data_IF_360375372559
#
_entry.id   IF_360375372559
#
_cell.length_a   1.000
_cell.length_b   1.000
_cell.length_c   1.000
_cell.angle_alpha   90.00
_cell.angle_beta   90.00
_cell.angle_gamma   90.00
#
_symmetry.space_group_name_H-M   'P 1'
#
loop_
_entity.id
_entity.type
_entity.pdbx_description
1 polymer ?
#
# COMPACT_ATOMS: atom_id res chain seq x y z
N UNK A 1 50.39 -63.52 -29.80
CA UNK A 1 49.06 -62.37 -29.22
C UNK A 1 48.99 -61.34 -28.00
N UNK A 2 48.64 -60.44 -28.01
CA UNK A 2 48.46 -59.70 -27.04
C UNK A 2 47.55 -58.25 -27.37
N UNK A 3 46.26 -58.47 -27.40
CA UNK A 3 46.10 -56.55 -28.22
C UNK A 3 44.21 -56.75 -27.97
N UNK A 4 44.29 -56.93 -26.49
CA UNK A 4 43.08 -56.89 -26.16
C UNK A 4 42.49 -56.06 -25.09
N UNK A 5 43.35 -55.43 -24.18
CA UNK A 5 43.71 -54.65 -22.88
C UNK A 5 43.48 -53.23 -22.82
N UNK A 6 43.76 -52.78 -24.04
CA UNK A 6 44.24 -51.53 -23.78
C UNK A 6 43.04 -50.34 -24.43
N UNK A 7 41.58 -50.85 -25.20
CA UNK A 7 40.86 -50.03 -25.27
C UNK A 7 39.77 -49.90 -24.01
N UNK A 8 39.62 -50.56 -22.89
CA UNK A 8 39.03 -50.46 -21.68
C UNK A 8 39.45 -49.07 -21.43
N UNK A 9 40.52 -49.11 -21.28
CA UNK A 9 41.03 -48.01 -19.75
C UNK A 9 40.56 -46.66 -20.47
N UNK A 10 40.92 -46.41 -21.95
CA UNK A 10 40.37 -45.22 -22.44
C UNK A 10 38.95 -45.01 -22.46
N UNK A 11 37.80 -46.07 -22.50
CA UNK A 11 36.44 -45.79 -22.13
C UNK A 11 35.81 -45.06 -20.85
N UNK A 12 36.87 -45.29 -19.68
CA UNK A 12 36.48 -44.69 -18.55
C UNK A 12 36.80 -43.56 -17.90
N UNK A 13 37.98 -43.15 -18.80
CA UNK A 13 38.57 -41.55 -19.04
C UNK A 13 37.86 -40.39 -19.27
N UNK A 14 37.04 -41.21 -20.39
CA UNK A 14 35.91 -39.85 -20.87
C UNK A 14 34.82 -40.03 -20.07
N UNK A 15 34.25 -40.85 -19.34
CA UNK A 15 33.24 -41.28 -18.73
C UNK A 15 33.27 -40.26 -17.54
N UNK A 16 34.32 -40.31 -17.18
CA UNK A 16 34.90 -39.73 -15.59
C UNK A 16 35.14 -38.43 -15.74
N UNK A 17 35.74 -38.20 -17.06
CA UNK A 17 35.60 -36.62 -17.47
C UNK A 17 34.18 -36.00 -17.63
N UNK A 18 33.00 -36.90 -18.40
CA UNK A 18 31.80 -36.29 -18.21
C UNK A 18 31.32 -36.06 -16.78
N UNK A 19 31.25 -37.07 -16.09
CA UNK A 19 30.20 -36.73 -14.87
C UNK A 19 30.86 -36.08 -14.19
N UNK A 20 32.34 -35.83 -14.22
CA UNK A 20 32.96 -34.20 -13.56
C UNK A 20 32.48 -33.35 -14.07
N UNK A 21 32.40 -33.18 -15.60
CA UNK A 21 31.83 -31.91 -16.03
C UNK A 21 30.06 -31.80 -15.28
N UNK A 22 29.65 -32.75 -15.77
CA UNK A 22 28.22 -32.65 -15.08
C UNK A 22 27.71 -32.20 -13.44
N UNK A 23 28.65 -32.27 -12.83
CA UNK A 23 28.83 -32.29 -11.17
C UNK A 23 29.47 -30.74 -10.89
N UNK A 24 30.06 -30.74 -11.68
CA UNK A 24 30.43 -28.84 -12.11
C UNK A 24 29.75 -28.02 -12.60
N UNK A 25 28.85 -28.42 -13.16
CA UNK A 25 27.87 -27.92 -13.94
C UNK A 25 26.31 -27.77 -12.90
N UNK A 26 25.92 -28.92 -12.16
CA UNK A 26 25.07 -28.90 -11.41
C UNK A 26 25.55 -27.89 -9.79
N UNK A 27 26.84 -27.81 -9.11
CA UNK A 27 27.31 -27.16 -8.18
C UNK A 27 27.14 -25.38 -8.63
N UNK A 28 27.74 -25.28 -9.66
CA UNK A 28 27.46 -23.61 -10.28
C UNK A 28 25.75 -23.33 -10.71
N UNK A 29 25.15 -24.28 -11.34
CA UNK A 29 23.88 -23.86 -10.87
C UNK A 29 22.96 -23.76 -9.49
N UNK A 30 23.89 -24.61 -8.67
CA UNK A 30 23.72 -24.45 -7.13
C UNK A 30 23.96 -23.55 -6.44
N UNK A 31 25.57 -22.94 -6.79
CA UNK A 31 25.87 -21.48 -6.57
C UNK A 31 25.11 -20.18 -6.83
N UNK A 32 24.97 -20.77 -8.33
CA UNK A 32 24.10 -19.53 -9.11
C UNK A 32 22.92 -19.38 -8.31
N UNK A 33 22.01 -20.35 -7.94
CA UNK A 33 20.83 -20.35 -7.00
C UNK A 33 20.91 -19.60 -5.47
N UNK A 34 22.04 -20.06 -4.85
CA UNK A 34 22.26 -19.59 -3.74
C UNK A 34 22.75 -18.18 -4.08
N UNK A 35 23.42 -17.42 -4.75
CA UNK A 35 23.47 -16.25 -4.93
C UNK A 35 21.97 -15.17 -5.13
N UNK A 36 21.30 -15.50 -6.36
CA UNK A 36 20.42 -15.41 -6.25
C UNK A 36 18.91 -15.31 -5.01
N UNK A 37 19.31 -15.98 -3.81
CA UNK A 37 18.56 -16.20 -2.82
C UNK A 37 19.12 -15.49 -2.27
N UNK A 38 20.60 -14.76 -2.06
CA UNK A 38 21.03 -14.61 -0.86
C UNK A 38 21.17 -12.80 -1.16
N UNK A 39 20.82 -12.55 -2.54
CA UNK A 39 19.92 -10.92 -3.11
C UNK A 39 18.87 -10.71 -2.95
N UNK A 40 17.60 -11.47 -2.77
CA UNK A 40 16.60 -11.11 -2.09
C UNK A 40 16.44 -9.79 -1.00
N UNK A 41 16.19 -8.95 -1.87
CA UNK A 41 15.87 -7.61 -1.08
C UNK A 41 14.37 -7.44 0.10
N UNK A 42 14.90 -7.68 1.01
CA UNK A 42 14.22 -7.44 2.47
C UNK A 42 13.36 -6.10 2.46
N UNK A 43 12.24 -6.27 2.66
CA UNK A 43 11.18 -4.74 3.20
C UNK A 43 11.84 -4.46 4.33
N UNK A 44 12.28 -3.00 4.32
CA UNK A 44 12.68 -2.53 5.02
C UNK A 44 12.73 -0.83 5.24
N UNK A 45 12.85 -0.51 6.39
CA UNK A 45 12.65 1.37 5.94
C UNK A 45 13.82 2.02 5.15
N UNK A 46 13.19 2.92 4.12
CA UNK A 46 13.53 3.40 2.82
C UNK A 46 13.13 2.75 1.72
N UNK A 47 13.15 1.43 1.67
CA UNK A 47 13.17 0.34 0.16
C UNK A 47 11.86 0.77 -0.21
N UNK A 48 11.90 0.92 -1.36
CA UNK A 48 10.40 0.81 -2.20
C UNK A 48 9.90 -0.37 -2.13
N UNK A 49 8.80 -0.84 -2.52
CA UNK A 49 7.98 -1.90 -2.09
C UNK A 49 6.69 -1.60 -3.03
N UNK A 50 6.18 -2.76 -4.30
CA UNK A 50 5.27 -2.89 -4.46
C UNK A 50 4.23 -4.23 -4.43
N UNK A 51 3.17 -4.13 -3.73
CA UNK A 51 2.40 -4.96 -3.23
C UNK A 51 1.05 -5.31 -3.95
N UNK A 52 0.67 -6.56 -4.49
CA UNK A 52 -0.88 -6.19 -5.10
C UNK A 52 -1.60 -7.57 -3.57
N UNK A 53 -2.40 -6.63 -3.33
CA UNK A 53 -3.58 -7.53 -1.63
C UNK A 53 -4.91 -7.19 -2.15
N UNK A 54 -5.85 -7.57 -1.70
CA UNK A 54 -6.88 -7.60 -1.36
C UNK A 54 -6.91 -7.24 0.24
N UNK A 55 -7.77 -6.89 0.39
CA UNK A 55 -8.75 -6.21 2.29
C UNK A 55 -10.37 -6.49 1.99
N UNK A 56 -10.30 -7.61 3.19
CA UNK A 56 -11.22 -7.79 3.92
C UNK A 56 -11.66 -7.47 5.12
N UNK A 57 -13.05 -6.96 5.30
CA UNK A 57 -14.01 -7.13 6.42
C UNK A 57 -14.12 -8.08 6.93
N UNK A 58 -13.53 -8.62 8.32
CA UNK A 58 -14.68 -9.95 8.70
C UNK A 58 -15.13 -9.91 9.58
N UNK A 59 -16.09 -10.17 9.91
CA UNK A 59 -16.56 -10.53 11.41
C UNK A 59 -17.27 -11.42 11.49
N UNK A 60 -16.35 -12.76 11.32
CA UNK A 60 -16.04 -13.95 11.99
C UNK A 60 -16.61 -15.13 11.44
N UNK A 61 -17.54 -14.72 10.65
CA UNK A 61 -18.65 -15.55 9.99
C UNK A 61 -18.10 -15.31 8.06
N UNK A 62 -18.51 -14.18 7.64
CA UNK A 62 -17.94 -13.34 6.64
C UNK A 62 -17.30 -12.65 6.25
N UNK A 63 -16.45 -12.89 5.22
CA UNK A 63 -15.11 -11.83 4.67
C UNK A 63 -15.82 -11.34 3.32
N UNK A 64 -16.02 -10.01 3.49
CA UNK A 64 -16.29 -8.82 2.86
C UNK A 64 -15.53 -8.05 2.02
N UNK A 65 -15.50 -8.17 0.88
CA UNK A 65 -13.98 -7.71 -0.11
C UNK A 65 -14.16 -6.03 -0.05
N UNK A 66 -13.29 -5.04 0.48
CA UNK A 66 -13.38 -3.64 1.21
C UNK A 66 -12.60 -3.15 -0.48
N UNK A 67 -11.56 -3.81 -0.61
CA UNK A 67 -10.52 -3.01 -1.66
C UNK A 67 -9.74 -4.07 -2.62
N UNK A 68 -9.49 -3.81 -3.55
CA UNK A 68 -8.33 -5.08 -4.09
C UNK A 68 -7.52 -4.22 -4.82
N UNK A 69 -5.79 -3.79 -4.68
CA UNK A 69 -5.17 -3.63 -5.37
C UNK A 69 -4.08 -4.81 -7.06
N UNK A 70 -4.74 -5.12 -7.45
CA UNK A 70 -4.44 -6.43 -8.32
C UNK A 70 -2.63 -5.84 -9.05
N UNK A 71 -2.67 -7.20 -9.02
CA UNK A 71 -1.08 -7.36 -10.05
C UNK A 71 -0.57 -6.04 -11.22
N UNK A 72 -2.03 -5.75 -11.67
CA UNK A 72 -2.05 -5.10 -13.05
C UNK A 72 -1.60 -3.53 -12.58
N UNK A 73 -2.28 -3.05 -11.51
CA UNK A 73 -1.82 -1.43 -10.57
C UNK A 73 -1.76 -2.09 -8.93
N UNK A 74 -0.74 -2.39 -8.73
CA UNK A 74 -0.26 -2.58 -7.54
C UNK A 74 0.11 -1.38 -6.61
N UNK A 75 -0.32 -1.89 -5.38
CA UNK A 75 0.04 -0.22 -4.84
C UNK A 75 1.75 -0.33 -4.47
N UNK A 76 2.03 1.11 -4.60
CA UNK A 76 3.23 1.21 -4.78
C UNK A 76 4.06 2.23 -3.34
N UNK A 77 4.46 2.11 -2.87
CA UNK A 77 5.34 3.27 -1.55
C UNK A 77 6.51 2.79 -1.29
N UNK A 78 6.99 3.83 -0.61
CA UNK A 78 8.14 3.87 0.24
C UNK A 78 8.35 3.47 1.71
N UNK A 79 8.78 2.10 2.22
CA UNK A 79 8.43 1.84 3.68
C UNK A 79 9.02 2.48 4.55
N UNK A 80 8.34 3.14 5.35
CA UNK A 80 8.36 4.06 6.39
C UNK A 80 8.68 5.44 6.31
N UNK A 81 8.38 5.79 4.81
CA UNK A 81 8.35 7.25 4.48
C UNK A 81 6.38 7.86 4.01
N UNK A 82 6.02 6.92 4.09
CA UNK A 82 4.65 7.21 3.51
C UNK A 82 4.01 7.38 4.73
N UNK A 83 3.01 8.34 4.70
CA UNK A 83 2.61 8.92 5.54
C UNK A 83 0.62 8.78 5.25
N UNK A 84 0.47 7.92 7.08
CA UNK A 84 -0.91 7.29 6.80
C UNK A 84 -0.86 5.92 6.49
N UNK A 85 0.35 5.13 6.66
CA UNK A 85 0.96 3.41 6.52
C UNK A 85 0.14 3.00 7.74
N UNK A 86 -0.66 1.85 7.86
CA UNK A 86 -1.26 1.70 9.11
C UNK A 86 0.07 1.06 9.63
N UNK A 87 0.24 0.70 10.86
CA UNK A 87 1.03 0.30 11.84
C UNK A 87 1.59 -1.26 12.01
N UNK A 88 0.24 -1.91 12.33
CA UNK A 88 -0.13 -2.62 12.20
C UNK A 88 0.20 -3.58 10.85
N UNK A 89 0.02 -3.04 9.62
CA UNK A 89 0.51 -3.69 8.18
C UNK A 89 1.50 -3.48 8.26
N UNK A 90 2.07 -2.38 8.77
CA UNK A 90 3.57 -2.32 7.93
C UNK A 90 4.55 -3.27 9.21
N UNK A 91 4.08 -3.41 10.42
CA UNK A 91 4.81 -4.57 11.29
C UNK A 91 4.71 -5.85 10.87
N UNK A 92 3.44 -6.32 10.32
CA UNK A 92 3.71 -7.79 9.62
C UNK A 92 4.33 -7.76 8.10
N UNK A 93 4.12 -6.45 7.37
CA UNK A 93 4.96 -6.93 6.08
C UNK A 93 6.83 -6.62 6.36
N UNK A 94 6.71 -6.35 7.50
CA UNK A 94 8.46 -6.14 7.53
C UNK A 94 9.51 -7.38 7.45
N UNK A 95 10.36 -7.29 6.79
CA UNK A 95 11.13 -8.39 6.36
C UNK A 95 10.58 -9.47 5.08
N UNK A 96 9.73 -9.21 4.56
CA UNK A 96 9.14 -10.40 3.38
C UNK A 96 9.96 -9.52 2.04
N UNK A 97 10.61 -10.79 1.56
CA UNK A 97 11.15 -10.57 0.46
C UNK A 97 10.12 -10.83 -0.54
N UNK A 98 10.44 -10.77 -1.79
CA UNK A 98 9.58 -10.54 -3.57
C UNK A 98 9.59 -11.84 -3.75
N UNK A 99 7.92 -11.59 -4.33
CA UNK A 99 7.51 -13.06 -4.29
C UNK A 99 7.23 -13.96 -3.03
N UNK A 100 7.16 -13.06 -2.01
CA UNK A 100 6.65 -13.59 -0.60
C UNK A 100 4.73 -13.64 -0.52
N UNK A 101 4.04 -14.35 -0.45
CA UNK A 101 2.74 -13.90 -0.09
C UNK A 101 2.28 -13.80 1.54
N UNK A 102 1.47 -13.35 1.48
CA UNK A 102 1.20 -13.03 2.95
C UNK A 102 -0.34 -13.03 3.04
N UNK A 103 -0.69 -13.46 4.47
CA UNK A 103 -2.14 -13.24 4.85
C UNK A 103 -2.46 -13.44 6.58
N UNK A 104 -2.61 -11.97 6.91
CA UNK A 104 -3.02 -11.70 8.32
C UNK A 104 -4.25 -11.38 8.74
N UNK A 105 -4.77 -11.24 9.88
CA UNK A 105 -5.96 -10.84 10.42
C UNK A 105 -5.55 -9.45 11.05
N UNK A 106 -5.86 -8.18 10.81
CA UNK A 106 -5.43 -7.26 11.79
C UNK A 106 -6.51 -6.60 12.84
N UNK A 107 -6.43 -6.75 14.72
CA UNK A 107 -7.13 -5.98 15.04
C UNK A 107 -7.77 -4.71 15.04
N UNK A 108 -9.05 -4.25 15.24
CA UNK A 108 -9.49 -2.99 15.30
C UNK A 108 -8.64 -1.88 15.71
N UNK A 109 -7.98 -2.80 16.55
CA UNK A 109 -6.48 -1.36 17.13
C UNK A 109 -5.52 -1.47 16.72
N UNK A 110 -4.98 -2.43 15.85
CA UNK A 110 -3.67 -2.49 15.02
C UNK A 110 -4.32 -2.10 13.78
N UNK A 111 -5.62 -1.85 12.94
CA UNK A 111 -5.81 -1.22 11.88
C UNK A 111 -6.35 -0.11 11.76
N UNK A 112 -7.54 0.33 11.93
CA UNK A 112 -8.24 1.90 12.43
C UNK A 112 -8.59 2.51 13.22
N UNK A 113 -8.45 1.77 14.03
CA UNK A 113 -9.00 1.88 15.46
C UNK A 113 -10.10 1.03 15.96
N UNK A 114 -10.72 1.56 16.95
CA UNK A 114 -11.91 0.72 17.76
C UNK A 114 -12.99 2.08 17.48
N UNK A 115 -14.04 2.00 17.55
CA UNK A 115 -15.15 2.98 17.26
C UNK A 115 -15.32 3.48 18.69
N UNK A 116 -14.98 4.88 18.36
CA UNK A 116 -15.42 5.93 19.46
C UNK A 116 -16.83 6.48 19.59
N UNK A 117 -17.07 6.61 21.00
CA UNK A 117 -18.78 7.09 21.20
C UNK A 117 -18.49 8.67 21.21
N UNK A 118 -17.53 9.20 21.10
CA UNK A 118 -17.59 10.48 21.30
C UNK A 118 -17.65 11.37 19.64
N UNK A 119 -16.97 10.21 18.65
CA UNK A 119 -17.12 10.53 17.52
C UNK A 119 -18.63 10.63 16.64
N UNK A 120 -19.47 9.88 17.26
CA UNK A 120 -21.03 9.75 17.22
C UNK A 120 -21.40 11.15 17.96
N UNK A 121 -21.78 11.94 16.74
CA UNK A 121 -21.84 13.49 17.28
C UNK A 121 -23.31 13.94 16.40
N UNK A 122 -24.48 14.71 17.79
CA UNK A 122 -25.56 15.08 17.38
C UNK A 122 -25.88 16.32 16.81
N UNK A 123 -25.90 16.54 15.62
CA UNK A 123 -26.03 18.25 15.11
C UNK A 123 -27.34 18.48 14.70
N UNK A 124 -27.46 20.06 14.79
CA UNK A 124 -29.01 20.39 14.90
C UNK A 124 -29.10 20.70 13.17
N UNK A 125 -30.12 19.80 12.64
CA UNK A 125 -31.21 20.21 11.44
C UNK A 125 -30.47 21.34 10.61
N UNK A 126 -30.49 22.37 11.40
CA UNK A 126 -30.47 23.44 10.45
C UNK A 126 -29.10 23.96 9.80
N UNK A 127 -28.33 22.92 10.48
CA UNK A 127 -26.77 23.42 9.77
C UNK A 127 -27.08 22.52 8.17
N UNK A 128 -28.13 21.47 7.69
CA UNK A 128 -28.10 20.70 6.54
C UNK A 128 -29.12 21.61 5.89
N UNK A 129 -29.77 22.74 6.22
CA UNK A 129 -30.28 23.79 5.33
C UNK A 129 -29.52 24.30 4.20
N UNK A 130 -29.95 24.41 2.98
CA UNK A 130 -29.70 25.15 1.43
C UNK A 130 -31.06 25.33 1.51
N UNK A 131 -30.99 27.30 1.52
CA UNK A 131 -31.46 27.84 1.00
C UNK A 131 -32.96 27.96 1.81
N UNK A 132 -33.00 27.73 2.75
CA UNK A 132 -34.33 27.56 3.82
C UNK A 132 -34.82 26.56 3.43
N UNK A 133 -34.08 25.28 3.12
CA UNK A 133 -34.76 24.03 3.36
C UNK A 133 -34.02 22.73 3.35
N UNK A 134 -34.35 22.08 4.23
CA UNK A 134 -33.82 20.88 4.54
C UNK A 134 -33.24 20.10 3.44
N UNK A 135 -31.78 19.49 3.16
CA UNK A 135 -31.49 18.90 2.27
C UNK A 135 -31.66 17.15 2.44
N UNK A 136 -33.02 16.93 1.99
CA UNK A 136 -33.07 15.46 2.27
C UNK A 136 -32.69 14.65 1.36
N UNK A 137 -31.84 15.07 0.12
CA UNK A 137 -31.21 14.35 -0.81
C UNK A 137 -29.78 13.90 -0.25
N UNK A 138 -29.33 14.62 0.03
CA UNK A 138 -27.89 14.42 0.39
C UNK A 138 -27.80 14.03 2.11
N UNK A 139 -28.34 14.41 2.87
CA UNK A 139 -29.06 13.99 4.25
C UNK A 139 -29.91 12.57 4.45
N UNK A 140 -29.46 12.15 4.06
CA UNK A 140 -29.87 10.48 4.32
C UNK A 140 -29.30 9.55 5.08
N UNK A 141 -30.07 8.68 5.97
CA UNK A 141 -29.43 7.41 6.63
C UNK A 141 -28.61 6.43 5.63
N UNK A 142 -27.21 6.24 6.24
CA UNK A 142 -26.73 5.81 5.19
C UNK A 142 -25.48 6.88 5.01
N UNK A 143 -25.74 7.88 4.15
CA UNK A 143 -25.28 8.74 3.32
C UNK A 143 -23.62 8.97 3.94
N UNK A 144 -22.69 9.41 3.35
CA UNK A 144 -21.23 9.97 3.50
C UNK A 144 -21.99 11.59 3.24
N UNK A 145 -21.95 12.40 4.47
CA UNK A 145 -21.53 14.28 3.82
C UNK A 145 -20.38 14.83 4.60
N UNK A 146 -19.94 15.78 3.64
CA UNK A 146 -18.31 16.04 3.65
C UNK A 146 -18.44 17.52 4.47
N UNK A 147 -18.56 17.62 5.35
CA UNK A 147 -18.69 18.34 6.78
C UNK A 147 -17.19 18.95 6.98
N UNK A 148 -17.18 20.77 6.88
CA UNK A 148 -15.60 20.99 8.08
C UNK A 148 -16.00 21.86 9.34
N UNK A 149 -15.07 21.07 9.73
CA UNK A 149 -15.15 21.74 11.27
C UNK A 149 -14.40 23.11 11.12
N UNK A 150 -14.81 23.71 12.67
CA UNK A 150 -14.34 25.14 13.18
C UNK A 150 -13.08 25.54 12.73
N UNK A 151 -12.08 24.85 12.64
CA UNK A 151 -11.04 24.63 12.23
C UNK A 151 -10.72 24.98 10.87
N UNK A 152 -11.58 24.62 9.91
CA UNK A 152 -11.58 24.36 8.56
C UNK A 152 -11.02 23.13 7.67
N UNK A 153 -10.86 22.23 8.45
CA UNK A 153 -10.39 20.87 8.25
C UNK A 153 -11.81 20.41 7.41
N UNK A 154 -11.76 19.50 6.23
CA UNK A 154 -12.89 18.81 6.18
C UNK A 154 -12.95 17.42 6.57
N UNK A 155 -14.01 16.68 7.05
CA UNK A 155 -14.40 15.54 7.98
C UNK A 155 -15.09 14.76 6.60
N UNK A 156 -15.48 13.66 6.54
CA UNK A 156 -16.94 13.20 6.15
C UNK A 156 -17.39 12.20 7.46
N UNK A 157 -18.79 12.52 7.29
CA UNK A 157 -19.54 11.94 8.60
C UNK A 157 -20.43 10.88 7.90
N UNK A 158 -20.62 9.97 8.54
CA UNK A 158 -21.99 9.43 7.92
C UNK A 158 -23.01 8.97 8.84
N UNK A 159 -24.40 9.45 7.94
CA UNK A 159 -25.55 10.13 8.68
C UNK A 159 -26.23 8.93 9.43
N UNK A 160 -26.44 8.59 10.80
CA UNK A 160 -26.63 7.28 11.60
C UNK A 160 -28.12 7.48 11.65
N UNK A 161 -28.90 8.75 11.74
CA UNK A 161 -30.18 8.74 12.38
C UNK A 161 -30.80 10.20 12.03
N UNK A 162 -31.51 10.47 11.12
CA UNK A 162 -32.37 11.60 10.80
C UNK A 162 -33.75 11.60 12.04
N UNK A 163 -34.08 12.84 12.91
CA UNK A 163 -34.88 12.88 13.83
C UNK A 163 -35.33 13.93 13.18
N UNK A 164 -36.45 14.46 14.09
CA UNK A 164 -37.12 16.28 13.50
C UNK A 164 -36.15 17.40 13.44
N UNK A 165 -35.59 17.32 15.07
CA UNK A 165 -34.89 18.72 14.98
C UNK A 165 -33.67 18.67 15.07
N UNK A 166 -32.81 17.05 15.08
CA UNK A 166 -31.77 16.62 15.41
C UNK A 166 -31.05 15.30 13.91
N UNK A 167 -30.06 15.83 13.40
CA UNK A 167 -29.08 14.66 13.09
C UNK A 167 -27.94 13.86 13.60
N UNK A 168 -27.96 12.09 13.73
CA UNK A 168 -27.01 11.99 14.14
C UNK A 168 -26.05 11.50 12.89
N UNK A 169 -24.63 11.97 13.23
CA UNK A 169 -23.74 11.49 12.36
C UNK A 169 -22.44 11.54 13.48
N UNK A 170 -22.04 9.88 12.45
CA UNK A 170 -20.88 9.32 13.16
C UNK A 170 -19.49 9.30 12.07
N UNK A 171 -18.51 10.11 12.71
CA UNK A 171 -17.26 10.77 12.28
C UNK A 171 -16.40 9.46 12.52
N UNK A 172 -16.21 8.16 12.66
CA UNK A 172 -15.67 7.49 13.15
C UNK A 172 -14.96 6.63 11.46
N UNK A 173 -13.94 6.32 11.51
CA UNK A 173 -13.59 5.71 9.86
C UNK A 173 -14.54 4.39 9.76
N UNK A 174 -14.82 4.23 8.87
CA UNK A 174 -15.95 3.76 8.28
C UNK A 174 -15.47 1.97 8.42
N UNK A 175 -14.26 1.65 8.75
CA UNK A 175 -13.72 0.52 9.13
C UNK A 175 -13.18 0.63 10.73
N UNK A 176 -13.48 1.42 11.52
CA UNK A 176 -13.42 0.98 12.60
C UNK A 176 -14.38 0.61 13.88
N UNK A 177 -13.60 -0.48 14.52
CA UNK A 177 -14.33 -1.63 15.49
C UNK A 177 -14.67 -2.92 14.49
N UNK A 178 -13.72 -2.51 13.28
CA UNK A 178 -14.07 -4.13 12.34
C UNK A 178 -12.41 -4.61 12.06
N UNK A 179 -12.17 -6.08 12.16
CA UNK A 179 -11.33 -6.61 11.84
C UNK A 179 -11.27 -6.70 10.61
N UNK A 180 -9.51 -6.53 10.24
CA UNK A 180 -9.09 -6.29 8.79
C UNK A 180 -8.25 -7.66 8.55
N UNK A 181 -8.53 -8.19 6.97
CA UNK A 181 -7.42 -9.19 6.59
C UNK A 181 -7.43 -8.75 5.78
N UNK A 182 -5.83 -9.00 5.15
CA UNK A 182 -5.26 -8.73 4.53
C UNK A 182 -4.42 -10.21 3.81
N UNK A 183 -4.23 -10.17 2.50
CA UNK A 183 -4.42 -11.18 1.26
C UNK A 183 -3.32 -10.89 0.13
N UNK A 184 -2.38 -11.37 -0.01
CA UNK A 184 -1.84 -10.70 -1.21
C UNK A 184 -0.04 -11.10 -1.26
N UNK A 185 0.36 -10.45 -2.31
CA UNK A 185 2.14 -11.01 -2.32
C UNK A 185 2.58 -9.28 -2.83
N UNK A 186 3.96 -10.22 -2.65
CA UNK A 186 4.67 -9.23 -2.80
C UNK A 186 5.66 -9.04 -4.11
N UNK A 187 5.40 -8.43 -4.99
CA UNK A 187 5.36 -7.74 -6.09
C UNK A 187 7.06 -7.42 -6.36
N UNK A 188 7.17 -6.26 -5.31
CA UNK A 188 8.94 -6.15 -5.77
C UNK A 188 9.07 -5.13 -4.42
N UNK A 189 10.75 -5.48 -4.51
CA UNK A 189 11.00 -4.87 -3.22
C UNK A 189 12.42 -4.23 -3.97
N UNK A 190 12.69 -2.86 -3.76
CA UNK A 190 14.01 -2.45 -4.60
C UNK A 190 14.57 -1.19 -3.32
N UNK A 191 15.99 -0.75 -3.91
CA UNK A 191 15.68 0.42 -3.19
C UNK A 191 15.15 1.99 -3.98
N UNK A 192 14.59 3.00 -3.08
CA UNK A 192 14.03 4.03 -3.42
C UNK A 192 14.79 5.05 -3.89
N UNK A 193 14.38 5.38 -5.00
CA UNK A 193 15.76 6.34 -5.66
C UNK A 193 15.44 8.09 -4.62
N UNK A 194 15.76 8.52 -5.08
CA UNK A 194 15.89 10.09 -4.09
C UNK A 194 14.68 11.14 -4.46
N UNK A 195 14.12 10.66 -5.87
CA UNK A 195 12.48 11.25 -6.28
C UNK A 195 11.33 10.57 -5.60
N UNK A 196 11.49 8.96 -5.45
CA UNK A 196 10.65 8.70 -4.59
C UNK A 196 10.64 8.71 -3.25
N UNK A 197 11.65 9.21 -2.35
CA UNK A 197 11.93 9.36 -1.01
C UNK A 197 11.45 10.74 -0.89
N UNK A 198 11.52 11.61 -1.77
CA UNK A 198 10.86 12.58 -1.85
C UNK A 198 9.95 12.69 -2.35
N UNK A 199 8.48 12.71 -2.92
CA UNK A 199 7.79 13.18 -3.80
C UNK A 199 7.99 14.52 -3.94
N UNK A 200 8.17 15.25 -4.81
CA UNK A 200 7.85 16.82 -4.90
C UNK A 200 6.53 16.76 -5.17
N UNK A 201 6.07 17.21 -4.24
CA UNK A 201 4.60 17.59 -4.03
C UNK A 201 4.03 18.85 -5.55
N UNK A 202 2.98 18.19 -6.47
CA UNK A 202 3.45 18.44 -7.34
C UNK A 202 3.49 19.79 -7.80
N UNK A 203 3.95 21.05 -7.49
CA UNK A 203 4.35 22.14 -8.12
C UNK A 203 3.76 22.10 -9.68
N UNK A 204 3.15 23.04 -9.91
CA UNK A 204 2.72 23.48 -10.84
C UNK A 204 3.76 23.48 -12.28
N UNK A 205 3.49 22.27 -12.61
CA UNK A 205 4.16 22.06 -13.95
C UNK A 205 3.69 23.12 -15.27
N UNK A 206 4.10 24.31 -14.86
CA UNK A 206 3.30 25.62 -15.89
C UNK A 206 4.24 26.74 -15.81
N UNK A 207 5.51 26.75 -15.53
CA UNK A 207 6.10 27.70 -15.53
C UNK A 207 7.47 27.73 -16.28
N UNK A 208 7.33 27.12 -17.75
CA UNK A 208 8.29 27.25 -18.89
C UNK A 208 8.41 28.95 -19.40
N UNK A 209 8.88 29.65 -18.81
CA UNK A 209 8.75 30.75 -19.00
C UNK A 209 9.75 32.26 -18.12
N UNK A 210 10.12 31.78 -17.22
CA UNK A 210 11.10 33.00 -16.17
C UNK A 210 12.49 32.47 -16.93
N UNK A 211 12.95 33.47 -18.38
CA UNK A 211 14.02 33.59 -18.78
C UNK A 211 14.67 34.99 -17.72
N UNK A 212 16.15 34.46 -17.46
CA UNK A 212 17.16 34.96 -16.74
C UNK A 212 17.16 36.67 -17.23
N UNK A 213 16.97 37.66 -15.77
CA UNK A 213 16.82 39.05 -15.75
C UNK A 213 16.81 39.38 -14.43
N UNK A 214 17.77 39.58 -14.08
CA UNK A 214 18.39 39.97 -12.56
C UNK A 214 17.33 41.22 -11.78
N UNK A 215 16.98 40.74 -10.90
CA UNK A 215 16.30 41.75 -9.51
C UNK A 215 14.86 41.64 -9.98
N UNK A 216 14.07 41.16 -9.24
CA UNK A 216 12.35 41.24 -8.92
C UNK A 216 11.82 40.10 -8.47
N UNK A 217 11.20 40.56 -6.94
CA UNK A 217 10.64 39.67 -5.91
C UNK A 217 9.53 39.11 -6.58
N UNK A 218 9.34 37.89 -6.73
CA UNK A 218 8.20 37.33 -6.80
C UNK A 218 7.24 37.15 -5.61
N UNK A 219 6.76 38.27 -5.90
CA UNK A 219 5.34 38.82 -5.14
C UNK A 219 4.04 38.12 -5.68
N UNK A 220 3.57 36.92 -5.16
CA UNK A 220 2.10 36.46 -4.91
C UNK A 220 1.50 35.55 -6.05
N UNK A 221 1.47 34.40 -6.02
CA UNK A 221 0.56 33.36 -6.91
C UNK A 221 -0.21 33.40 -6.16
N UNK A 222 -1.15 34.42 -6.32
CA UNK A 222 -2.61 33.74 -5.58
C UNK A 222 -3.18 33.64 -6.94
N UNK A 223 -3.89 32.29 -6.53
CA UNK A 223 -5.04 32.16 -7.67
C UNK A 223 -4.99 30.38 -8.54
N UNK A 224 -4.91 29.30 -7.51
CA UNK A 224 -5.69 28.28 -8.04
C UNK A 224 -6.93 27.79 -7.51
N UNK A 225 -7.63 28.33 -7.98
CA UNK A 225 -9.62 28.09 -7.15
C UNK A 225 -9.73 27.49 -8.96
N UNK A 226 -9.97 26.06 -9.13
CA UNK A 226 -10.96 24.98 -9.14
C UNK A 226 -10.85 23.81 -8.86
#
# INVERSE_FOLDING_TARGET
MPSAKVGAKFRNLTLIAYLCRAKLQIINNILLYSEKFLFMEEIKFGKYVELAYKVFTTNGETDELMHEFPESTPDRFVYGLEQGMIEGFAKRIEGMKKGEKFEFVLAPAEAFGETNPDMIITLDKSIFMVDGEFDAETVKVGNVVPMMTEQGNRVHGVVTHVGADKVVMDFNHPLAGEQVKYVGTVIEVRDSTAEERNPKHGGCGGCSGCGSAEGGSCGGCNGCND
#
